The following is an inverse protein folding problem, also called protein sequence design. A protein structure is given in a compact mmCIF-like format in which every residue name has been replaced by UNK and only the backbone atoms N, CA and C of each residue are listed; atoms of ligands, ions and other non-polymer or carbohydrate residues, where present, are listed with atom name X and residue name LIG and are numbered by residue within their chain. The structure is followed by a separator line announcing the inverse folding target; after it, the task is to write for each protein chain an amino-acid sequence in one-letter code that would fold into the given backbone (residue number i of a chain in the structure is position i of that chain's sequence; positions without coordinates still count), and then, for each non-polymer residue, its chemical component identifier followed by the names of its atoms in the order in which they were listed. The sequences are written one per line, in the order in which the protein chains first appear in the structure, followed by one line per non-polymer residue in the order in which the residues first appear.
data_IF_972719617489
#
_entry.id   IF_972719617489
#
_cell.length_a   1.000
_cell.length_b   1.000
_cell.length_c   1.000
_cell.angle_alpha   90.00
_cell.angle_beta   90.00
_cell.angle_gamma   90.00
#
_symmetry.space_group_name_H-M   'P 1'
#
loop_
_entity.id
_entity.type
_entity.pdbx_description
1 polymer ?
#
# COMPACT_ATOMS: atom_id res chain seq x y z
N UNK A 1 -4.34 3.62 9.55
CA UNK A 1 -5.73 4.50 9.75
C UNK A 1 -6.28 3.83 10.45
N UNK A 2 -7.18 2.90 9.98
CA UNK A 2 -8.28 1.77 10.48
C UNK A 2 -8.29 1.57 11.83
N UNK A 3 -7.26 0.94 12.41
CA UNK A 3 -6.79 0.67 13.96
C UNK A 3 -6.80 1.49 14.98
N UNK A 4 -6.11 3.05 14.57
CA UNK A 4 -6.09 3.99 15.16
C UNK A 4 -7.17 4.90 15.16
N UNK A 5 -7.75 5.25 14.18
CA UNK A 5 -8.99 5.72 14.37
C UNK A 5 -10.33 5.28 14.75
N UNK A 6 -10.64 3.95 14.16
CA UNK A 6 -11.96 3.32 14.84
C UNK A 6 -11.72 2.53 15.85
N UNK A 7 -10.47 1.88 16.42
CA UNK A 7 -10.16 1.11 17.40
C UNK A 7 -9.21 1.29 18.37
N UNK A 8 -8.62 2.78 18.17
CA UNK A 8 -8.19 3.76 19.56
C UNK A 8 -7.07 2.50 19.50
N UNK A 9 -6.12 1.76 18.18
CA UNK A 9 -5.21 0.76 18.10
C UNK A 9 -3.70 1.67 18.91
N UNK A 10 -2.90 1.75 19.19
CA UNK A 10 -1.49 2.11 19.37
C UNK A 10 -0.82 1.84 17.92
N UNK A 11 -1.09 0.53 17.62
CA UNK A 11 -0.35 0.07 16.19
C UNK A 11 -1.78 -0.58 15.30
N UNK A 12 -0.72 -0.20 13.98
CA UNK A 12 -1.58 -0.85 12.70
C UNK A 12 -1.80 -2.40 12.96
N UNK A 13 -0.73 -3.18 13.43
CA UNK A 13 -0.49 -4.63 13.54
C UNK A 13 -1.38 -5.26 14.09
N UNK A 14 -2.14 -4.67 15.21
CA UNK A 14 -3.92 -5.58 15.41
C UNK A 14 -4.94 -5.53 14.67
N UNK A 15 -4.96 -4.97 13.61
CA UNK A 15 -6.26 -4.83 12.51
C UNK A 15 -5.55 -6.08 11.78
N UNK A 16 -6.51 -6.99 11.43
CA UNK A 16 -6.52 -8.19 11.30
C UNK A 16 -7.57 -8.46 10.05
N UNK A 17 -7.37 -9.67 9.10
CA UNK A 17 -8.07 -9.38 7.68
C UNK A 17 -9.55 -10.02 7.96
N UNK A 18 -10.08 -10.08 9.20
CA UNK A 18 -11.42 -10.01 9.39
C UNK A 18 -12.24 -8.81 9.51
N UNK A 19 -10.77 -7.94 9.93
CA UNK A 19 -11.81 -6.49 10.32
C UNK A 19 -11.48 -5.54 9.23
N UNK A 20 -10.69 -5.87 8.46
CA UNK A 20 -10.38 -5.37 6.70
C UNK A 20 -11.15 -5.42 5.74
N UNK A 21 -12.12 -7.16 5.93
CA UNK A 21 -12.99 -7.34 5.10
C UNK A 21 -14.51 -6.86 5.14
N UNK A 22 -14.41 -6.62 6.89
CA UNK A 22 -16.01 -6.22 7.30
C UNK A 22 -15.98 -4.55 6.69
N UNK A 23 -14.74 -3.82 6.76
CA UNK A 23 -14.69 -2.70 6.66
C UNK A 23 -14.72 -2.04 4.99
N UNK A 24 -14.05 -3.37 4.22
CA UNK A 24 -14.36 -3.09 2.65
C UNK A 24 -15.90 -2.93 2.43
N UNK A 25 -16.66 -4.18 2.98
CA UNK A 25 -17.58 -4.51 2.67
C UNK A 25 -18.69 -3.49 2.63
N UNK A 26 -18.55 -2.48 3.60
CA UNK A 26 -18.86 -1.31 4.00
C UNK A 26 -19.08 -0.29 3.22
N UNK A 27 -17.84 -0.30 2.59
CA UNK A 27 -17.07 0.49 1.92
C UNK A 27 -18.01 0.17 0.52
N UNK A 28 -17.95 -0.95 -0.02
CA UNK A 28 -18.49 -1.08 -1.18
C UNK A 28 -19.70 -1.11 -1.60
N UNK A 29 -20.63 -0.79 -0.64
CA UNK A 29 -21.64 -0.33 -0.56
C UNK A 29 -21.93 0.92 -0.75
N UNK A 30 -21.18 1.67 -0.29
CA UNK A 30 -21.17 3.19 -1.01
C UNK A 30 -20.32 3.37 -2.62
N UNK A 31 -19.06 2.49 -2.60
CA UNK A 31 -18.34 2.85 -3.50
C UNK A 31 -18.83 2.40 -4.94
N UNK A 32 -19.35 2.91 -6.02
CA UNK A 32 -19.93 2.38 -7.30
C UNK A 32 -18.81 2.68 -8.70
N UNK A 33 -17.83 3.66 -8.74
CA UNK A 33 -17.23 4.21 -10.01
C UNK A 33 -15.75 3.56 -9.35
N UNK A 34 -15.26 4.27 -8.03
CA UNK A 34 -13.85 4.37 -8.32
C UNK A 34 -13.69 2.99 -7.82
N UNK A 35 -12.13 2.64 -8.29
CA UNK A 35 -11.30 1.83 -7.99
C UNK A 35 -11.28 1.53 -6.25
N UNK A 36 -11.49 0.55 -5.65
CA UNK A 36 -11.78 -0.13 -4.40
C UNK A 36 -10.61 -1.31 -4.25
N UNK A 37 -9.78 -0.20 -3.46
CA UNK A 37 -8.61 -1.42 -2.97
C UNK A 37 -8.51 -1.39 -1.45
N UNK A 38 -8.29 -2.75 -1.20
CA UNK A 38 -8.15 -3.10 0.12
C UNK A 38 -6.78 -3.66 0.65
N UNK A 39 -6.30 -2.90 2.06
CA UNK A 39 -5.07 -2.79 2.70
C UNK A 39 -4.90 -4.32 3.19
N UNK A 40 -3.98 -5.43 2.53
CA UNK A 40 -3.89 -6.52 3.47
C UNK A 40 -3.32 -6.34 4.45
N UNK A 41 -3.72 -6.42 5.60
CA UNK A 41 -3.20 -6.11 6.95
C UNK A 41 -2.19 -7.07 7.33
N UNK A 42 -0.54 -6.53 8.51
CA UNK A 42 0.29 -7.09 8.88
C UNK A 42 0.46 -9.05 9.19
N UNK A 43 1.54 -9.60 8.62
CA UNK A 43 1.29 -11.12 8.54
C UNK A 43 0.46 -11.51 7.73
N UNK A 44 -0.67 -11.45 6.62
CA UNK A 44 -1.21 -11.73 5.65
C UNK A 44 -0.85 -12.11 4.73
N UNK A 45 0.25 -11.89 4.15
CA UNK A 45 1.26 -12.09 3.05
C UNK A 45 2.60 -11.79 2.98
N UNK A 46 2.91 -13.29 3.90
CA UNK A 46 3.97 -13.62 4.55
C UNK A 46 5.13 -14.55 3.59
N UNK A 47 4.07 -15.16 2.90
CA UNK A 47 4.23 -15.96 1.97
C UNK A 47 3.44 -16.25 0.45
N UNK A 48 3.88 -16.59 -0.69
CA UNK A 48 3.40 -16.49 -2.05
C UNK A 48 1.81 -17.21 -1.93
N UNK A 49 1.92 -18.48 -0.95
CA UNK A 49 0.81 -19.15 -0.85
C UNK A 49 -0.29 -18.50 0.53
N UNK A 50 -0.09 -18.01 1.68
CA UNK A 50 -0.52 -17.05 2.31
C UNK A 50 -1.38 -15.96 1.82
N UNK A 51 -0.19 -14.97 0.70
CA UNK A 51 -1.09 -13.80 0.08
C UNK A 51 -1.73 -14.19 -1.18
N UNK A 52 -2.07 -15.29 -1.48
CA UNK A 52 -3.09 -15.72 -2.90
C UNK A 52 -4.08 -15.72 -1.98
N UNK A 53 -3.98 -16.69 -1.13
CA UNK A 53 -5.08 -17.26 -0.60
C UNK A 53 -5.96 -15.86 0.23
N UNK A 54 -5.81 -15.24 1.15
CA UNK A 54 -5.92 -13.72 1.54
C UNK A 54 -6.60 -12.73 0.75
N UNK A 55 -5.76 -12.95 -0.72
CA UNK A 55 -6.06 -11.60 -1.63
C UNK A 55 -7.77 -12.45 -2.17
N UNK A 56 -7.68 -13.54 -2.74
CA UNK A 56 -8.66 -14.14 -3.16
C UNK A 56 -9.82 -14.26 -2.46
N UNK A 57 -9.83 -14.44 -1.09
CA UNK A 57 -10.77 -14.36 -0.16
C UNK A 57 -11.18 -13.13 -0.47
N UNK A 58 -10.01 -12.09 -0.18
CA UNK A 58 -10.42 -10.54 -0.20
C UNK A 58 -11.24 -10.37 -1.27
N UNK A 59 -11.13 -10.64 -2.41
CA UNK A 59 -11.57 -10.33 -3.63
C UNK A 59 -13.06 -10.73 -4.00
N UNK A 60 -13.05 -12.25 -3.28
CA UNK A 60 -14.42 -12.93 -3.55
C UNK A 60 -15.32 -12.46 -2.30
N UNK A 61 -15.05 -12.01 -1.35
CA UNK A 61 -15.82 -11.20 -0.39
C UNK A 61 -16.28 -10.66 0.23
N UNK A 62 -15.50 -9.37 -0.60
CA UNK A 62 -16.31 -7.80 -0.88
C UNK A 62 -16.36 -7.02 -1.79
N UNK A 63 -16.07 -8.03 -2.85
CA UNK A 63 -16.16 -7.66 -4.31
C UNK A 63 -14.79 -6.11 -4.21
N UNK A 64 -13.95 -5.86 -3.80
CA UNK A 64 -13.04 -5.34 -4.02
C UNK A 64 -12.06 -5.42 -5.49
N UNK A 65 -11.65 -4.24 -6.15
CA UNK A 65 -11.14 -4.46 -7.51
C UNK A 65 -9.71 -4.81 -7.15
N UNK A 66 -8.79 -4.76 -6.05
CA UNK A 66 -7.41 -4.65 -5.81
C UNK A 66 -7.00 -5.15 -4.40
N UNK A 67 -5.31 -5.52 -4.27
CA UNK A 67 -5.13 -5.30 -2.94
C UNK A 67 -4.22 -4.48 -2.72
N UNK A 68 -3.33 -3.93 -1.74
CA UNK A 68 -2.61 -3.07 -1.49
C UNK A 68 -1.56 -3.90 -0.67
N UNK A 69 -0.52 -3.83 -1.00
CA UNK A 69 0.75 -4.83 -0.19
C UNK A 69 1.89 -3.77 0.25
N UNK A 70 2.38 -3.74 1.49
CA UNK A 70 3.21 -2.82 1.61
C UNK A 70 4.95 -3.54 2.01
N UNK A 71 5.84 -3.11 0.92
CA UNK A 71 7.12 -3.05 0.99
C UNK A 71 7.70 -2.94 -0.58
N UNK A 72 9.17 -2.98 -0.45
CA UNK A 72 9.66 -2.85 -2.14
C UNK A 72 10.49 -4.63 -2.72
N UNK A 73 11.62 -4.37 -3.00
CA UNK A 73 12.11 -6.06 -3.07
C UNK A 73 11.50 -7.08 -2.07
N UNK A 74 11.70 -6.43 -0.77
CA UNK A 74 11.11 -7.72 0.08
C UNK A 74 9.60 -8.58 -0.24
N UNK A 75 8.97 -8.07 -0.61
CA UNK A 75 7.72 -8.49 -1.21
C UNK A 75 7.75 -8.58 -2.77
N UNK A 76 8.89 -8.65 -3.87
CA UNK A 76 8.60 -8.67 -4.88
C UNK A 76 8.22 -9.97 -5.49
N UNK A 77 8.75 -11.10 -5.13
CA UNK A 77 8.05 -12.55 -5.19
C UNK A 77 6.74 -12.80 -5.11
N UNK A 78 5.97 -11.95 -3.82
CA UNK A 78 4.79 -12.20 -3.76
C UNK A 78 3.85 -11.39 -4.35
N UNK A 79 4.18 -10.36 -4.95
CA UNK A 79 3.85 -9.28 -5.91
C UNK A 79 3.94 -10.04 -7.15
N UNK A 80 4.92 -10.50 -7.36
CA UNK A 80 4.59 -11.72 -9.05
C UNK A 80 4.04 -12.54 -8.68
N UNK A 81 3.96 -13.00 -7.68
CA UNK A 81 2.64 -14.38 -7.47
C UNK A 81 1.63 -13.93 -7.75
N UNK A 82 0.97 -12.90 -6.98
CA UNK A 82 -0.41 -12.45 -7.11
C UNK A 82 -0.66 -11.88 -8.38
N UNK A 83 -0.30 -10.98 -9.30
CA UNK A 83 -0.44 -10.49 -10.74
C UNK A 83 0.16 -11.77 -11.52
N UNK A 84 0.51 -12.87 -11.45
CA UNK A 84 0.64 -13.92 -12.17
C UNK A 84 -0.40 -15.08 -11.94
N UNK A 85 -1.33 -14.97 -10.72
CA UNK A 85 -2.57 -15.29 -10.74
C UNK A 85 -3.75 -14.87 -10.59
N UNK A 86 -3.89 -13.14 -11.97
CA UNK A 86 -4.51 -12.18 -11.85
C UNK A 86 -5.17 -11.25 -10.71
N UNK A 87 -4.63 -11.53 -9.57
CA UNK A 87 -4.95 -10.49 -9.05
C UNK A 87 -4.00 -8.87 -8.98
N UNK A 88 -4.62 -8.06 -9.18
CA UNK A 88 -4.22 -6.43 -9.32
C UNK A 88 -3.76 -6.29 -7.76
N UNK A 89 -2.65 -5.90 -8.19
CA UNK A 89 -1.57 -5.27 -6.73
C UNK A 89 -1.18 -3.98 -6.85
N UNK A 90 -1.96 -3.03 -5.81
CA UNK A 90 -1.07 -1.70 -5.77
C UNK A 90 0.03 -1.87 -4.68
N UNK A 91 1.24 -1.34 -4.75
CA UNK A 91 2.34 -1.68 -4.36
C UNK A 91 2.25 -0.18 -3.11
N UNK A 92 3.64 -0.29 -2.27
CA UNK A 92 3.37 0.84 -1.38
C UNK A 92 4.67 0.39 -0.51
N UNK A 93 5.33 1.82 -1.25
CA UNK A 93 6.63 1.93 -0.20
C UNK A 93 6.76 3.34 0.68
N UNK A 94 7.97 3.88 1.02
CA UNK A 94 8.05 4.86 2.22
C UNK A 94 7.97 4.60 3.39
N UNK A 95 7.04 5.14 4.28
CA UNK A 95 6.90 4.92 5.24
C UNK A 95 5.70 3.55 5.27
N UNK A 96 5.96 2.26 5.97
CA UNK A 96 5.21 1.25 5.98
C UNK A 96 5.51 0.90 6.96
N UNK A 97 3.50 1.64 7.76
CA UNK A 97 3.41 1.57 9.19
C UNK A 97 2.71 0.05 9.80
N UNK A 98 2.82 -0.88 8.75
CA UNK A 98 2.74 -2.10 9.51
C UNK A 98 4.17 -2.52 9.77
N UNK A 99 5.11 -2.14 9.51
CA UNK A 99 6.29 -2.92 9.69
C UNK A 99 7.58 -1.99 10.37
N UNK A 100 7.30 -0.56 10.56
CA UNK A 100 7.83 0.70 11.16
C UNK A 100 7.47 0.07 12.45
N UNK A 101 8.85 0.56 13.55
CA UNK A 101 8.90 0.44 15.04
C UNK A 101 9.29 1.93 15.38
N UNK A 102 8.74 2.31 16.46
CA UNK A 102 8.68 3.63 16.68
C UNK A 102 7.87 5.08 16.25
N UNK A 103 7.94 6.04 16.49
CA UNK A 103 8.15 7.36 15.83
C UNK A 103 7.90 7.31 13.74
N UNK A 104 6.41 7.71 13.37
CA UNK A 104 6.52 8.23 11.79
C UNK A 104 7.57 8.79 11.57
N UNK A 105 8.19 8.91 10.63
CA UNK A 105 8.86 10.05 9.99
C UNK A 105 8.97 9.78 8.87
N UNK A 106 9.81 10.98 8.08
CA UNK A 106 9.46 10.87 6.91
C UNK A 106 10.89 10.25 6.15
N UNK A 107 10.75 9.66 4.97
CA UNK A 107 11.90 8.60 4.36
C UNK A 107 12.35 9.34 2.90
N UNK A 108 13.64 9.06 2.45
CA UNK A 108 14.31 9.40 1.59
C UNK A 108 15.48 11.21 2.15
N UNK A 109 15.32 11.32 3.38
CA UNK A 109 16.73 11.97 3.95
C UNK A 109 18.04 11.78 3.38
N UNK A 110 18.28 10.39 3.50
CA UNK A 110 19.95 9.86 3.49
C UNK A 110 20.02 9.41 2.04
N UNK A 111 21.34 9.14 1.24
CA UNK A 111 21.46 8.20 -0.31
C UNK A 111 20.97 7.03 0.18
N UNK A 112 21.76 6.60 1.32
CA UNK A 112 21.16 5.18 1.50
C UNK A 112 19.46 4.91 1.32
N UNK A 113 19.05 6.19 1.66
CA UNK A 113 17.67 5.71 2.05
C UNK A 113 16.65 5.87 0.34
N UNK A 114 17.19 6.68 0.17
CA UNK A 114 16.66 7.22 -1.93
C UNK A 114 17.14 6.21 -2.66
N UNK A 115 18.35 5.66 -2.70
CA UNK A 115 18.88 4.22 -3.10
C UNK A 115 17.84 2.85 -3.12
N UNK A 116 17.60 2.97 -1.92
CA UNK A 116 16.99 2.05 -1.19
C UNK A 116 15.29 1.68 -2.43
N UNK A 117 14.80 3.69 -1.65
CA UNK A 117 13.27 3.39 -2.54
C UNK A 117 13.24 3.57 -3.96
N UNK A 118 14.36 3.97 -5.02
CA UNK A 118 14.12 3.66 -6.21
C UNK A 118 14.79 2.25 -6.17
N UNK A 119 15.04 1.59 -5.88
CA UNK A 119 15.44 0.05 -5.55
C UNK A 119 14.13 -0.34 -5.61
N UNK A 120 13.08 -0.11 -4.31
CA UNK A 120 11.78 -0.79 -3.95
C UNK A 120 11.26 -0.30 -5.31
N UNK A 121 10.95 0.82 -5.75
CA UNK A 121 9.93 0.94 -6.87
C UNK A 121 10.16 0.35 -8.14
N UNK A 122 11.60 0.31 -8.30
CA UNK A 122 11.43 -0.56 -9.45
C UNK A 122 11.30 -1.70 -9.56
N UNK A 123 11.85 -2.43 -7.94
CA UNK A 123 11.65 -4.39 -8.43
C UNK A 123 9.53 -3.75 -7.94
N UNK A 124 8.68 -3.47 -7.83
CA UNK A 124 7.29 -3.61 -7.65
C UNK A 124 6.87 -2.99 -9.32
N UNK A 125 7.48 -2.46 -9.99
CA UNK A 125 6.97 -2.14 -11.07
C UNK A 125 7.78 -3.13 -11.95
N UNK A 126 8.10 -4.10 -11.43
CA UNK A 126 8.86 -5.08 -12.55
C UNK A 126 8.22 -6.52 -11.65
N UNK A 127 7.72 -6.54 -11.01
CA UNK A 127 6.51 -7.49 -10.39
C UNK A 127 5.57 -7.34 -10.85
N UNK A 128 5.23 -6.17 -11.86
CA UNK A 128 3.74 -6.14 -12.65
C UNK A 128 2.67 -5.16 -11.40
N UNK A 129 3.15 -4.73 -10.31
CA UNK A 129 1.87 -3.73 -9.58
C UNK A 129 1.60 -3.19 -10.49
N UNK A 130 0.01 -2.56 -10.63
CA UNK A 130 -0.09 -1.52 -11.03
C UNK A 130 -0.09 0.07 -11.31
N UNK A 131 0.03 -0.07 -9.76
CA UNK A 131 0.70 1.32 -9.22
C UNK A 131 1.22 1.30 -8.32
N UNK A 132 1.69 2.72 -7.45
CA UNK A 132 2.25 2.63 -6.68
C UNK A 132 2.32 3.97 -5.22
N UNK A 133 1.64 3.67 -4.18
CA UNK A 133 1.43 4.36 -2.96
C UNK A 133 3.01 4.93 -2.16
N UNK A 134 3.65 6.35 -2.68
CA UNK A 134 4.43 6.91 -1.92
C UNK A 134 3.92 7.50 -0.49
N UNK A 135 4.04 6.91 0.66
CA UNK A 135 4.14 7.20 1.72
C UNK A 135 4.98 8.06 2.19
N UNK A 136 5.05 9.51 3.07
CA UNK A 136 5.99 10.45 3.83
C UNK A 136 7.29 10.11 3.08
N UNK A 137 7.39 10.43 1.67
CA UNK A 137 8.65 10.03 1.04
C UNK A 137 8.98 11.68 0.79
N UNK A 138 10.73 12.18 0.81
CA UNK A 138 10.82 13.46 0.61
C UNK A 138 10.20 13.80 -0.83
N UNK A 139 9.72 15.04 -1.19
CA UNK A 139 9.60 15.74 -2.38
C UNK A 139 10.02 15.13 -3.62
N UNK A 140 11.28 15.85 -3.58
CA UNK A 140 12.61 15.61 -4.49
C UNK A 140 12.89 13.94 -5.10
N UNK A 141 12.78 13.00 -3.78
CA UNK A 141 13.42 11.64 -4.30
C UNK A 141 11.60 11.12 -5.00
N UNK A 142 10.17 11.61 -4.97
CA UNK A 142 9.13 10.92 -4.49
C UNK A 142 9.09 11.66 -6.11
N UNK A 143 9.22 13.00 -6.41
CA UNK A 143 9.29 13.56 -7.75
C UNK A 143 10.51 12.44 -9.00
N UNK A 144 11.38 12.18 -8.54
CA UNK A 144 12.68 11.32 -9.02
C UNK A 144 12.19 10.03 -9.33
N UNK A 145 11.40 9.27 -8.41
CA UNK A 145 10.90 7.86 -8.56
C UNK A 145 9.75 8.26 -9.72
N UNK A 146 8.60 8.90 -9.38
CA UNK A 146 7.68 8.81 -10.12
C UNK A 146 8.47 9.38 -11.71
N UNK A 147 9.23 10.27 -12.14
CA UNK A 147 9.69 10.51 -13.27
C UNK A 147 10.26 8.99 -13.96
N UNK A 148 10.63 8.31 -13.18
CA UNK A 148 11.89 6.92 -13.30
C UNK A 148 11.24 5.94 -13.57
N UNK A 149 9.60 5.79 -13.27
CA UNK A 149 8.91 4.15 -13.15
C UNK A 149 7.69 4.60 -14.29
N UNK A 150 7.13 3.40 -15.00
CA UNK A 150 5.67 3.89 -16.26
C UNK A 150 4.50 3.83 -15.30
N UNK A 151 4.39 2.71 -13.92
CA UNK A 151 2.97 2.46 -13.12
C UNK A 151 2.50 4.06 -12.24
N UNK A 152 1.66 4.25 -12.51
CA UNK A 152 1.00 5.42 -11.62
C UNK A 152 1.85 5.89 -10.32
N UNK A 153 1.96 6.56 -9.83
CA UNK A 153 2.50 6.93 -8.19
C UNK A 153 1.44 7.99 -7.83
N UNK A 154 1.06 6.81 -6.37
CA UNK A 154 0.30 8.21 -5.75
C UNK A 154 0.66 8.20 -4.21
N UNK A 155 0.64 9.78 -4.05
CA UNK A 155 1.16 10.32 -3.16
C UNK A 155 0.57 10.76 -1.85
N UNK A 156 0.74 10.28 -0.48
CA UNK A 156 0.33 10.42 1.07
C UNK A 156 1.66 11.32 1.82
N UNK A 157 1.50 12.82 1.67
CA UNK A 157 2.28 13.43 2.99
C UNK A 157 3.49 13.34 1.68
N UNK A 158 4.05 12.85 0.89
CA UNK A 158 4.86 12.90 -0.79
C UNK A 158 5.03 14.12 -1.25
N UNK A 159 4.67 13.99 -2.43
CA UNK A 159 4.73 14.76 -3.54
C UNK A 159 3.95 15.84 -4.20
N UNK A 160 3.79 16.88 -4.15
CA UNK A 160 2.37 17.05 -5.19
C UNK A 160 3.40 16.58 -7.13
N UNK A 161 3.83 16.08 -7.01
CA UNK A 161 4.84 15.72 -8.41
C UNK A 161 4.39 14.40 -8.65
N UNK A 162 3.74 13.52 -7.54
CA UNK A 162 3.46 11.91 -7.89
C UNK A 162 1.96 12.37 -8.57
N UNK A 163 1.24 11.28 -9.52
CA UNK A 163 0.40 11.05 -10.71
C UNK A 163 -1.46 11.56 -9.88
N UNK A 164 -0.97 11.07 -8.82
CA UNK A 164 -2.15 11.23 -7.71
C UNK A 164 -1.70 11.57 -6.41
N UNK A 165 -2.60 11.73 -5.61
CA UNK A 165 -2.99 12.27 -4.14
C UNK A 165 -4.14 11.36 -3.47
N UNK A 166 -3.96 10.58 -2.23
CA UNK A 166 -4.66 10.02 -1.41
C UNK A 166 -4.22 10.51 0.22
N UNK A 167 -5.78 10.81 0.43
CA UNK A 167 -5.48 11.73 2.06
C UNK A 167 -7.02 10.35 3.30
N UNK A 168 -6.17 10.69 4.21
CA UNK A 168 -7.07 9.75 4.89
C UNK A 168 -7.94 10.68 5.58
N UNK A 169 -9.56 10.49 5.51
CA UNK A 169 -10.38 10.77 5.68
C UNK A 169 -10.65 11.97 6.47
N UNK A 170 -10.26 11.12 7.90
CA UNK A 170 -9.99 11.75 9.27
C UNK A 170 -9.06 12.99 9.84
N UNK A 171 -7.55 12.87 9.09
CA UNK A 171 -7.15 13.90 8.92
C UNK A 171 -7.66 14.95 7.95
N UNK A 172 -8.59 15.38 7.10
CA UNK A 172 -8.97 16.08 5.62
C UNK A 172 -10.66 16.98 7.63
N UNK A 173 -10.37 15.91 7.76
CA UNK A 173 -11.95 16.20 8.72
C UNK A 173 -11.51 16.85 9.78
N UNK A 174 -10.05 16.64 10.37
CA UNK A 174 -10.22 17.06 11.72
C UNK A 174 -10.34 16.45 13.15
#
# INVERSE_FOLDING_TARGET
SLGSVLYNYKTTRKVNLKMMLEHTKSVRMGVKKSLLVIDLPYNTYRNKSEALKNSKRALKETNCDAVKVEGGVRVKDVVSHLVKNKIPVLGHIGLTPQTVKGKFKSVGRTDRERKRLIRDAKALEQSGAFGMVLECVYSDISKKITKLIRIPTIGIGASVHCDGQVLVTDDILG
#
